data_IF_134513780520
#
_entry.id   IF_134513780520
#
_cell.length_a   1.000
_cell.length_b   1.000
_cell.length_c   1.000
_cell.angle_alpha   90.00
_cell.angle_beta   90.00
_cell.angle_gamma   90.00
#
_symmetry.space_group_name_H-M   'P 1'
#
loop_
_entity.id
_entity.type
_entity.pdbx_description
1 polymer ?
#
# COMPACT_ATOMS: atom_id res chain seq x y z
N UNK A 1 12.15 29.77 -1.40
CA UNK A 1 11.48 28.23 -1.90
C UNK A 1 10.37 28.10 -3.12
N UNK A 2 10.59 27.26 -4.02
CA UNK A 2 10.33 27.33 -5.71
C UNK A 2 9.32 27.41 -5.76
N UNK A 3 8.61 27.83 -6.73
CA UNK A 3 7.15 27.84 -7.28
C UNK A 3 6.33 26.48 -7.29
N UNK A 4 7.03 25.09 -7.58
CA UNK A 4 6.82 23.66 -7.43
C UNK A 4 6.83 23.32 -5.62
N UNK A 5 7.67 23.66 -4.83
CA UNK A 5 7.52 23.44 -4.03
C UNK A 5 6.48 23.82 -3.06
N UNK A 6 6.09 25.35 -3.42
CA UNK A 6 4.85 26.11 -2.94
C UNK A 6 3.46 25.04 -3.16
N UNK A 7 3.65 24.83 -4.49
CA UNK A 7 2.15 24.10 -5.32
C UNK A 7 2.11 22.67 -4.08
N UNK A 8 3.17 22.19 -3.97
CA UNK A 8 2.87 20.47 -3.17
C UNK A 8 2.32 21.06 -2.20
N UNK A 9 3.21 21.68 -1.21
CA UNK A 9 3.15 21.88 0.01
C UNK A 9 1.57 22.04 -0.12
N UNK A 10 0.92 23.10 -0.50
CA UNK A 10 -0.12 23.68 -0.54
C UNK A 10 -1.41 22.89 -1.05
N UNK A 11 -0.85 21.55 -2.00
CA UNK A 11 -1.74 20.65 -2.47
C UNK A 11 -2.03 19.23 -1.24
N UNK A 12 -0.51 19.37 -0.68
CA UNK A 12 -0.56 18.24 0.40
C UNK A 12 -1.40 19.04 1.69
N UNK A 13 -1.29 20.23 1.99
CA UNK A 13 -1.93 20.79 3.27
C UNK A 13 -3.47 20.91 2.89
N UNK A 14 -3.97 21.20 1.82
CA UNK A 14 -5.28 20.88 1.48
C UNK A 14 -5.88 19.77 1.91
N UNK A 15 -5.29 18.73 0.96
CA UNK A 15 -5.57 17.26 0.99
C UNK A 15 -5.47 17.06 2.53
N UNK A 16 -4.51 17.10 3.50
CA UNK A 16 -4.32 16.65 4.96
C UNK A 16 -5.69 17.25 5.61
N UNK A 17 -5.42 18.53 5.87
CA UNK A 17 -6.80 19.58 6.21
C UNK A 17 -8.38 19.29 6.07
N UNK A 18 -8.33 18.80 4.77
CA UNK A 18 -9.78 17.86 4.09
C UNK A 18 -9.80 16.67 4.69
N UNK A 19 -9.05 16.10 4.91
CA UNK A 19 -9.17 14.60 5.59
C UNK A 19 -9.47 14.85 7.40
N UNK A 20 -8.61 15.41 7.85
CA UNK A 20 -8.59 15.93 9.24
C UNK A 20 -9.78 16.38 9.36
N UNK A 21 -10.27 17.25 8.97
CA UNK A 21 -11.45 18.01 9.54
C UNK A 21 -12.95 17.50 8.89
N UNK A 22 -12.89 16.62 7.69
CA UNK A 22 -13.82 15.29 7.32
C UNK A 22 -13.80 14.76 8.87
N UNK A 23 -12.91 13.76 8.74
CA UNK A 23 -13.48 12.81 10.10
C UNK A 23 -13.40 13.59 11.22
N UNK A 24 -13.06 14.66 11.55
CA UNK A 24 -13.50 15.47 12.75
C UNK A 24 -15.06 15.59 12.55
N UNK A 25 -15.53 16.21 11.88
CA UNK A 25 -16.97 16.55 11.47
C UNK A 25 -17.12 15.45 11.44
N UNK A 26 -17.31 13.98 10.93
CA UNK A 26 -18.30 12.75 10.89
C UNK A 26 -18.55 12.06 12.31
N UNK A 27 -17.19 12.30 12.85
CA UNK A 27 -17.30 11.96 14.13
C UNK A 27 -17.99 12.91 15.44
N UNK A 28 -18.14 13.95 15.07
CA UNK A 28 -19.08 15.37 15.99
C UNK A 28 -20.83 15.21 15.55
N UNK A 29 -20.93 14.98 14.03
CA UNK A 29 -22.05 15.19 13.59
C UNK A 29 -23.12 14.19 13.73
N UNK A 30 -22.04 12.64 13.50
CA UNK A 30 -22.77 11.69 12.92
C UNK A 30 -22.23 10.37 14.47
N UNK A 31 -21.59 10.89 14.90
CA UNK A 31 -20.87 9.84 16.13
C UNK A 31 -20.06 8.67 15.56
N UNK A 32 -19.38 8.84 14.10
CA UNK A 32 -19.16 7.58 13.36
C UNK A 32 -17.70 7.14 13.81
N UNK A 33 -17.42 6.29 14.61
CA UNK A 33 -15.65 6.10 14.30
C UNK A 33 -14.57 6.26 13.11
N UNK A 34 -13.51 6.79 13.78
CA UNK A 34 -12.53 7.38 12.20
C UNK A 34 -12.14 6.23 11.72
N UNK A 35 -12.50 4.92 12.57
CA UNK A 35 -11.85 3.61 11.29
C UNK A 35 -13.31 2.36 11.71
N UNK A 36 -13.55 1.90 10.69
CA UNK A 36 -14.83 1.14 10.87
C UNK A 36 -14.96 0.17 9.56
N UNK A 37 -15.05 -1.09 9.57
CA UNK A 37 -15.13 -1.71 8.25
C UNK A 37 -16.90 -1.65 8.19
N UNK A 38 -16.92 -1.86 6.71
CA UNK A 38 -18.81 -1.21 6.75
C UNK A 38 -19.05 -1.23 4.87
N UNK A 39 -19.83 -1.83 4.66
CA UNK A 39 -20.56 -1.92 3.21
C UNK A 39 -20.20 -0.52 2.96
N UNK A 40 -20.00 -0.07 1.63
CA UNK A 40 -19.69 1.07 1.10
C UNK A 40 -21.05 2.17 0.53
N UNK A 41 -20.84 3.07 0.82
CA UNK A 41 -22.14 4.05 1.39
C UNK A 41 -21.71 4.61 0.15
N UNK A 42 -23.37 5.30 -0.49
CA UNK A 42 -23.62 5.88 -1.32
C UNK A 42 -24.60 7.29 -1.16
N UNK A 43 -25.10 7.85 -0.56
CA UNK A 43 -25.54 8.85 0.11
C UNK A 43 -24.81 10.51 -1.02
N UNK A 44 -25.55 11.19 -1.24
CA UNK A 44 -25.51 12.35 -1.28
C UNK A 44 -23.92 13.32 -0.58
N UNK A 45 -23.97 12.68 0.64
CA UNK A 45 -22.77 13.00 1.53
C UNK A 45 -21.39 12.78 0.71
N UNK A 46 -21.49 11.51 0.96
CA UNK A 46 -20.53 10.39 0.38
C UNK A 46 -20.06 10.52 -0.73
N UNK A 47 -20.76 11.12 -1.95
CA UNK A 47 -20.29 11.06 -3.23
C UNK A 47 -19.83 12.21 -3.27
N UNK A 48 -20.35 13.35 -2.44
CA UNK A 48 -19.50 15.04 -1.75
C UNK A 48 -18.26 14.56 -1.44
N UNK A 49 -17.86 14.15 -0.34
CA UNK A 49 -16.70 13.85 -0.10
C UNK A 49 -15.52 13.21 -0.54
N UNK A 50 -16.20 12.16 -1.52
CA UNK A 50 -15.43 11.25 -2.73
C UNK A 50 -14.63 12.18 -3.47
N UNK A 51 -15.39 13.07 -3.93
CA UNK A 51 -15.52 14.12 -5.36
C UNK A 51 -14.15 14.81 -4.91
N UNK A 52 -14.32 15.74 -3.73
CA UNK A 52 -13.13 16.69 -3.04
C UNK A 52 -12.52 16.02 -2.75
N UNK A 53 -11.89 14.86 -2.23
CA UNK A 53 -11.00 14.04 -2.03
C UNK A 53 -10.44 13.45 -3.31
N UNK A 54 -10.81 13.19 -4.24
CA UNK A 54 -10.17 12.63 -5.57
C UNK A 54 -9.58 14.07 -6.47
N UNK A 55 -10.18 15.12 -6.67
CA UNK A 55 -9.77 16.62 -6.74
C UNK A 55 -8.86 16.98 -5.87
N UNK A 56 -8.49 16.90 -4.67
CA UNK A 56 -7.60 17.25 -3.86
C UNK A 56 -6.08 16.03 -4.16
N UNK A 57 -6.46 14.66 -4.18
CA UNK A 57 -5.57 13.62 -4.30
C UNK A 57 -5.12 14.13 -6.11
N UNK A 58 -5.67 14.31 -6.92
CA UNK A 58 -5.35 14.88 -8.42
C UNK A 58 -4.46 15.94 -8.05
N UNK A 59 -4.82 17.22 -7.51
CA UNK A 59 -3.87 18.11 -7.34
C UNK A 59 -2.81 17.81 -6.39
N UNK A 60 -2.44 16.50 -5.78
CA UNK A 60 -0.92 16.82 -4.84
C UNK A 60 -0.15 15.98 -5.98
N UNK A 61 -1.06 15.18 -6.76
CA UNK A 61 0.00 14.28 -7.80
C UNK A 61 0.51 14.60 -9.35
N UNK A 62 -0.54 15.99 -9.77
CA UNK A 62 -0.21 16.95 -10.54
C UNK A 62 0.80 17.81 -9.58
N UNK A 63 0.63 18.30 -8.66
CA UNK A 63 1.61 19.60 -8.39
C UNK A 63 3.12 18.67 -8.23
N UNK A 64 2.90 16.96 -7.55
CA UNK A 64 4.31 16.49 -7.93
C UNK A 64 4.98 15.96 -9.24
N UNK A 65 4.33 15.76 -10.19
CA UNK A 65 4.81 15.50 -11.65
C UNK A 65 5.17 16.94 -12.39
N UNK A 66 4.55 17.84 -12.19
CA UNK A 66 4.43 18.92 -13.34
C UNK A 66 5.64 19.57 -13.31
N UNK A 67 7.01 19.43 -12.64
CA UNK A 67 8.51 19.93 -12.69
C UNK A 67 9.11 18.91 -13.78
N UNK A 68 8.25 17.45 -14.07
CA UNK A 68 8.71 16.68 -14.87
C UNK A 68 9.22 15.53 -13.82
N UNK A 69 9.26 14.20 -13.81
CA UNK A 69 9.36 12.76 -13.23
C UNK A 69 10.33 12.29 -13.81
N UNK A 70 11.67 12.28 -13.26
CA UNK A 70 12.96 11.69 -13.67
C UNK A 70 12.82 10.26 -13.01
N UNK A 71 12.36 9.95 -14.73
CA UNK A 71 12.19 8.59 -14.97
C UNK A 71 13.08 7.34 -14.79
N UNK A 72 13.01 6.20 -13.87
CA UNK A 72 13.56 4.85 -13.51
C UNK A 72 12.99 4.33 -14.81
N UNK A 73 13.80 3.38 -15.80
CA UNK A 73 12.62 2.90 -16.41
C UNK A 73 12.59 1.35 -15.99
N UNK A 74 11.55 0.77 -16.27
CA UNK A 74 11.04 -0.60 -15.91
C UNK A 74 11.71 -1.60 -16.38
N UNK A 75 12.54 -2.48 -15.96
CA UNK A 75 12.57 -3.50 -16.26
C UNK A 75 12.19 -4.80 -16.91
N UNK A 76 12.79 -5.77 -17.82
CA UNK A 76 11.73 -6.72 -18.60
C UNK A 76 11.13 -7.68 -17.20
N UNK A 77 11.81 -7.61 -16.48
CA UNK A 77 11.55 -8.70 -15.39
C UNK A 77 10.54 -7.87 -15.11
N UNK A 78 10.45 -6.82 -14.18
CA UNK A 78 9.63 -6.08 -13.83
C UNK A 78 8.20 -6.12 -14.59
N UNK A 79 8.43 -5.89 -15.54
CA UNK A 79 6.71 -5.72 -16.31
C UNK A 79 6.57 -7.06 -17.08
N UNK A 80 7.23 -8.07 -16.66
CA UNK A 80 6.53 -9.55 -16.59
C UNK A 80 5.97 -9.70 -15.08
N UNK A 81 6.72 -9.59 -14.18
CA UNK A 81 6.38 -9.59 -12.83
C UNK A 81 4.68 -9.06 -12.57
N UNK A 82 4.74 -7.72 -13.00
CA UNK A 82 3.73 -7.04 -12.83
C UNK A 82 2.36 -7.16 -14.03
N UNK A 83 2.52 -7.55 -15.12
CA UNK A 83 1.18 -8.15 -15.80
C UNK A 83 0.63 -9.70 -14.84
N UNK A 84 1.61 -10.66 -14.25
CA UNK A 84 1.51 -11.65 -13.56
C UNK A 84 0.22 -11.51 -12.57
N UNK A 85 0.96 -10.28 -11.78
CA UNK A 85 0.25 -10.06 -10.20
C UNK A 85 -1.15 -9.25 -10.89
N UNK A 86 -1.25 -8.50 -12.15
CA UNK A 86 -2.41 -8.19 -12.70
C UNK A 86 -3.20 -9.11 -13.10
N UNK A 87 -2.90 -10.41 -13.99
CA UNK A 87 -3.12 -11.14 -14.46
C UNK A 87 -4.12 -12.70 -12.89
N UNK A 88 -3.43 -12.70 -12.08
CA UNK A 88 -3.66 -12.51 -10.93
C UNK A 88 -5.16 -11.91 -10.19
N UNK A 89 -5.32 -10.32 -9.64
CA UNK A 89 -6.16 -9.70 -9.65
C UNK A 89 -7.45 -10.02 -10.44
N UNK A 90 -7.28 -9.86 -11.65
CA UNK A 90 -7.81 -10.28 -12.98
C UNK A 90 -9.02 -11.43 -12.40
N UNK A 91 -8.30 -12.82 -12.63
CA UNK A 91 -8.13 -13.77 -12.06
C UNK A 91 -9.60 -13.90 -10.51
N UNK A 92 -8.89 -13.15 -9.82
CA UNK A 92 -9.65 -13.26 -8.63
C UNK A 92 -11.12 -12.49 -8.38
N UNK A 93 -11.04 -11.22 -9.37
CA UNK A 93 -12.11 -10.44 -9.89
C UNK A 93 -13.11 -11.33 -10.28
N UNK A 94 -12.47 -12.33 -11.68
CA UNK A 94 -13.30 -13.12 -12.57
C UNK A 94 -14.38 -14.05 -11.66
N UNK A 95 -13.43 -15.30 -10.48
CA UNK A 95 -13.75 -15.37 -9.63
C UNK A 95 -14.59 -14.79 -8.70
N UNK A 96 -14.84 -13.95 -8.13
CA UNK A 96 -16.17 -12.97 -7.57
C UNK A 96 -17.06 -13.02 -8.50
N UNK A 97 -16.94 -12.70 -9.93
CA UNK A 97 -18.17 -12.79 -10.48
C UNK A 97 -18.83 -14.08 -10.42
N UNK A 98 -18.42 -15.30 -10.95
CA UNK A 98 -18.48 -16.36 -11.28
C UNK A 98 -18.67 -16.83 -10.54
N UNK A 99 -18.26 -16.93 -9.05
CA UNK A 99 -18.77 -17.53 -7.41
C UNK A 99 -18.43 -17.31 -6.33
N UNK A 100 -19.19 -16.15 -5.62
CA UNK A 100 -18.92 -15.68 -4.53
C UNK A 100 -18.12 -16.26 -3.43
N UNK A 101 -18.67 -17.89 -3.55
CA UNK A 101 -18.82 -19.00 -2.46
C UNK A 101 -17.43 -19.28 -2.56
N UNK A 102 -16.94 -19.68 -3.76
CA UNK A 102 -15.39 -20.07 -4.16
C UNK A 102 -14.51 -18.95 -4.07
N UNK A 103 -14.81 -17.67 -4.56
CA UNK A 103 -14.13 -16.08 -3.82
C UNK A 103 -13.69 -16.45 -2.43
N UNK A 104 -14.79 -16.60 -1.61
CA UNK A 104 -14.54 -16.19 -0.23
C UNK A 104 -13.89 -17.76 0.21
N UNK A 105 -14.14 -18.88 -0.13
CA UNK A 105 -13.25 -20.34 0.27
C UNK A 105 -11.72 -20.08 0.01
N UNK A 106 -10.93 -19.68 -1.12
CA UNK A 106 -9.80 -19.24 -1.82
C UNK A 106 -9.02 -18.03 -0.59
N UNK A 107 -10.12 -17.35 -0.24
CA UNK A 107 -9.78 -16.54 0.81
C UNK A 107 -9.98 -16.60 1.98
N UNK A 108 -9.97 -17.49 2.92
CA UNK A 108 -10.06 -18.23 3.77
C UNK A 108 -9.21 -17.85 5.03
N UNK A 109 -9.45 -17.47 6.47
CA UNK A 109 -8.45 -17.35 7.02
C UNK A 109 -7.77 -18.78 7.10
N UNK A 110 -6.55 -19.08 7.57
CA UNK A 110 -6.00 -20.28 7.63
C UNK A 110 -5.54 -20.67 5.93
N UNK A 111 -6.18 -20.37 4.89
CA UNK A 111 -6.16 -20.38 3.42
C UNK A 111 -5.10 -20.52 2.67
N UNK A 112 -4.37 -21.09 2.07
CA UNK A 112 -3.08 -20.72 1.25
C UNK A 112 -2.91 -19.21 0.80
N UNK A 113 -3.64 -18.32 0.49
CA UNK A 113 -3.28 -16.30 0.52
C UNK A 113 -2.71 -16.11 1.79
N UNK A 114 -3.51 -15.93 2.89
CA UNK A 114 -2.44 -15.91 4.15
C UNK A 114 -1.54 -16.43 4.21
N UNK A 115 -1.03 -18.07 4.55
CA UNK A 115 0.34 -18.45 4.09
C UNK A 115 1.33 -17.47 3.20
N UNK A 116 0.73 -17.43 1.90
CA UNK A 116 1.97 -16.76 0.76
C UNK A 116 1.90 -15.68 1.18
N UNK A 117 1.21 -14.41 1.67
CA UNK A 117 1.24 -13.73 2.20
C UNK A 117 2.15 -13.38 3.56
N UNK A 118 2.19 -14.16 4.65
CA UNK A 118 2.70 -14.49 5.38
C UNK A 118 4.55 -14.62 5.15
N UNK A 119 4.77 -15.37 4.04
CA UNK A 119 6.18 -15.94 3.53
C UNK A 119 6.83 -14.75 2.65
N UNK A 120 5.61 -14.30 1.99
CA UNK A 120 6.28 -13.02 1.27
C UNK A 120 7.02 -12.14 2.59
N UNK A 121 6.29 -11.97 3.20
CA UNK A 121 6.37 -10.39 4.46
C UNK A 121 8.04 -11.00 4.90
N UNK A 122 8.10 -12.35 5.42
CA UNK A 122 8.99 -13.24 5.93
C UNK A 122 10.26 -13.10 5.23
N UNK A 123 10.09 -13.38 4.39
CA UNK A 123 11.00 -13.14 2.77
C UNK A 123 11.49 -11.34 2.73
N UNK A 124 10.81 -10.94 2.74
CA UNK A 124 10.59 -9.08 2.95
C UNK A 124 11.51 -8.80 4.14
N UNK A 125 11.20 -9.39 5.28
CA UNK A 125 12.16 -9.18 6.70
C UNK A 125 13.39 -9.64 5.88
N UNK A 126 13.35 -10.46 5.62
CA UNK A 126 14.97 -11.88 5.13
C UNK A 126 15.78 -10.52 4.18
N UNK A 127 15.15 -9.80 3.31
CA UNK A 127 15.91 -9.04 2.40
C UNK A 127 16.46 -7.77 3.02
N UNK A 128 15.84 -7.22 3.89
CA UNK A 128 16.17 -5.84 4.75
C UNK A 128 17.30 -6.29 5.67
N UNK A 129 16.97 -7.68 6.35
CA UNK A 129 18.33 -8.36 7.06
C UNK A 129 19.93 -8.07 6.15
N UNK A 130 19.98 -8.79 5.13
CA UNK A 130 20.40 -8.93 3.67
C UNK A 130 21.30 -7.50 3.45
N UNK A 131 19.76 -6.36 3.28
CA UNK A 131 20.79 -5.07 3.30
C UNK A 131 21.12 -4.68 4.13
N UNK A 132 20.85 -4.89 5.44
CA UNK A 132 21.05 -4.31 6.65
C UNK A 132 22.98 -4.66 7.05
N UNK A 133 22.78 -5.88 6.32
CA UNK A 133 24.20 -6.61 6.94
C UNK A 133 25.33 -5.96 5.39
N UNK A 134 25.17 -6.36 4.09
CA UNK A 134 25.62 -5.23 3.26
C UNK A 134 25.96 -3.52 3.94
N UNK A 135 25.08 -3.10 4.57
CA UNK A 135 25.42 -1.55 5.07
C UNK A 135 26.22 -1.61 5.75
N UNK A 136 26.45 -2.66 6.67
CA UNK A 136 27.33 -3.09 7.72
C UNK A 136 28.65 -2.96 7.43
N UNK A 137 28.92 -3.58 6.50
CA UNK A 137 29.96 -4.19 5.75
C UNK A 137 30.65 -3.35 5.15
N UNK A 138 29.77 -2.52 4.65
CA UNK A 138 29.92 -1.07 3.52
C UNK A 138 30.52 0.26 4.14
N UNK A 139 31.43 1.26 3.40
CA UNK A 139 32.11 1.97 3.95
C UNK A 139 31.76 2.72 5.37
N UNK A 140 32.19 3.12 5.84
CA UNK A 140 31.51 4.46 6.82
C UNK A 140 31.74 5.49 6.88
N UNK A 141 32.23 5.40 5.23
CA UNK A 141 31.89 7.39 5.21
C UNK A 141 30.68 7.69 4.22
N UNK A 142 30.04 6.50 3.79
CA UNK A 142 28.84 6.19 3.30
C UNK A 142 27.63 7.10 3.96
N UNK A 143 26.97 8.94 3.06
CA UNK A 143 26.24 9.86 3.46
C UNK A 143 25.10 8.96 4.35
N UNK A 144 24.63 9.51 5.19
CA UNK A 144 23.19 8.96 6.20
C UNK A 144 23.98 7.60 6.59
N UNK A 145 24.64 7.09 6.08
CA UNK A 145 24.71 5.25 6.66
C UNK A 145 23.82 4.84 7.83
N UNK A 146 23.91 5.74 8.85
CA UNK A 146 23.45 5.40 10.67
C UNK A 146 21.91 4.87 9.78
N UNK A 147 20.82 6.03 9.60
CA UNK A 147 19.87 6.33 9.09
C UNK A 147 19.24 5.28 8.20
N UNK A 148 20.50 4.59 7.33
CA UNK A 148 19.88 3.81 6.15
C UNK A 148 19.71 2.31 7.16
N UNK A 149 21.11 2.10 8.13
CA UNK A 149 20.73 0.58 8.99
C UNK A 149 19.93 0.93 10.19
N UNK A 150 19.35 1.89 10.13
CA UNK A 150 18.45 2.29 11.32
C UNK A 150 16.97 1.65 10.78
N UNK A 151 16.81 2.04 9.15
CA UNK A 151 15.76 2.16 8.30
C UNK A 151 16.02 0.49 7.91
N UNK A 152 16.93 -0.47 7.72
CA UNK A 152 16.65 -1.41 7.09
C UNK A 152 16.65 -2.36 8.48
N UNK A 153 17.02 -2.28 9.50
CA UNK A 153 16.87 -2.93 11.00
C UNK A 153 15.31 -2.74 11.26
N UNK A 154 15.00 -1.46 11.40
CA UNK A 154 13.29 -1.39 11.37
C UNK A 154 12.25 -1.83 10.56
N UNK A 155 12.57 -1.96 9.16
CA UNK A 155 11.57 -2.49 8.43
C UNK A 155 11.98 -4.08 8.29
N UNK A 156 12.92 -4.40 8.63
CA UNK A 156 12.97 -6.09 8.88
C UNK A 156 12.43 -6.30 9.70
N UNK A 157 12.15 -5.76 11.16
CA UNK A 157 11.46 -5.89 12.11
C UNK A 157 9.97 -5.73 11.79
N UNK A 158 9.73 -4.86 11.34
CA UNK A 158 8.47 -4.55 10.89
C UNK A 158 7.75 -5.80 9.93
N UNK A 159 8.73 -5.83 8.75
CA UNK A 159 7.95 -7.07 7.84
C UNK A 159 7.92 -8.26 8.82
N UNK A 160 8.44 -8.74 9.49
CA UNK A 160 8.92 -9.72 10.54
C UNK A 160 7.37 -9.69 11.64
N UNK A 161 7.21 -8.86 12.35
CA UNK A 161 6.21 -8.31 13.09
C UNK A 161 4.78 -8.70 11.97
N UNK A 162 4.42 -8.02 10.94
CA UNK A 162 3.71 -8.18 10.05
C UNK A 162 3.39 -9.92 9.48
N UNK A 163 4.61 -10.39 8.71
CA UNK A 163 4.58 -12.01 8.96
C UNK A 163 3.96 -12.53 9.77
N UNK A 164 4.55 -11.95 11.21
CA UNK A 164 4.28 -12.95 12.06
C UNK A 164 2.50 -12.84 13.06
N UNK A 165 1.84 -11.87 13.01
CA UNK A 165 1.07 -11.30 12.93
C UNK A 165 -0.06 -11.90 12.14
N UNK A 166 0.20 -12.27 10.79
CA UNK A 166 -0.63 -12.94 9.64
C UNK A 166 -0.79 -14.45 10.05
N UNK A 167 0.06 -14.86 10.29
CA UNK A 167 -0.03 -16.07 10.47
C UNK A 167 -0.22 -15.95 12.26
N UNK A 168 -0.88 -15.54 12.54
CA UNK A 168 -0.86 -15.59 14.65
C UNK A 168 0.16 -16.26 15.43
N UNK A 169 1.37 -15.86 14.45
CA UNK A 169 2.94 -16.19 15.51
C UNK A 169 3.07 -17.70 15.34
N UNK A 170 2.26 -18.68 14.54
CA UNK A 170 2.33 -19.95 14.47
C UNK A 170 1.72 -20.49 15.34
N UNK A 171 0.70 -19.74 16.71
CA UNK A 171 0.44 -19.96 17.37
C UNK A 171 -0.44 -21.35 17.18
N UNK A 172 -1.20 -22.15 16.22
CA UNK A 172 -2.00 -23.46 15.95
C UNK A 172 -0.99 -24.42 15.38
N UNK A 173 0.06 -24.17 15.13
CA UNK A 173 1.44 -25.05 14.79
C UNK A 173 2.18 -25.91 16.20
N UNK A 174 2.57 -24.16 16.76
CA UNK A 174 3.10 -24.69 17.89
C UNK A 174 2.47 -25.02 19.13
N UNK A 175 1.09 -25.32 18.99
CA UNK A 175 0.12 -25.37 19.95
C UNK A 175 0.63 -24.53 21.77
N UNK A 176 0.43 -23.22 21.89
CA UNK A 176 0.53 -22.41 22.97
C UNK A 176 -0.18 -22.00 22.64
N UNK A 177 -1.27 -21.73 24.33
CA UNK A 177 -2.46 -20.87 24.77
C UNK A 177 -2.19 -19.33 24.49
N UNK A 178 -3.34 -18.73 24.04
CA UNK A 178 -3.37 -17.58 24.28
C UNK A 178 -3.34 -16.97 26.04
N UNK A 179 -2.92 -16.18 26.10
CA UNK A 179 -2.49 -15.15 27.56
C UNK A 179 -3.71 -14.85 27.99
N UNK A 180 -4.40 -15.49 29.30
CA UNK A 180 -5.84 -14.89 29.63
C UNK A 180 -6.30 -13.26 29.26
N UNK A 181 -5.23 -12.18 29.54
CA UNK A 181 -4.85 -10.82 29.39
C UNK A 181 -5.07 -10.42 28.12
N UNK A 182 -4.79 -11.64 27.03
CA UNK A 182 -4.35 -11.32 25.53
C UNK A 182 -6.41 -11.65 24.57
N UNK A 183 -6.96 -13.00 25.31
CA UNK A 183 -7.79 -13.83 25.12
C UNK A 183 -9.25 -12.48 25.43
N UNK A 184 -8.98 -11.66 26.74
CA UNK A 184 -10.05 -11.44 27.32
C UNK A 184 -10.73 -10.06 26.68
N UNK A 185 -9.86 -9.99 25.32
CA UNK A 185 -9.76 -8.68 24.25
C UNK A 185 -9.71 -8.99 22.78
N UNK A 186 -9.49 -10.52 22.69
CA UNK A 186 -9.21 -10.97 21.28
C UNK A 186 -10.19 -12.09 20.84
N UNK A 187 -11.24 -11.50 20.23
CA UNK A 187 -12.58 -12.00 19.38
C UNK A 187 -12.44 -13.60 19.12
N UNK A 188 -11.28 -13.87 18.66
CA UNK A 188 -10.79 -14.82 17.85
C UNK A 188 -10.32 -15.75 18.99
N UNK A 189 -9.98 -15.49 20.74
CA UNK A 189 -8.66 -15.77 20.92
C UNK A 189 -7.55 -16.57 20.75
N UNK A 190 -7.01 -15.42 19.60
CA UNK A 190 -5.41 -15.60 19.44
C UNK A 190 -4.59 -15.31 20.02
N UNK A 191 -3.10 -15.39 19.67
CA UNK A 191 -1.95 -14.54 20.17
C UNK A 191 -1.48 -13.84 19.05
N UNK A 192 -2.36 -12.80 18.57
CA UNK A 192 -2.07 -11.78 17.39
C UNK A 192 -2.37 -10.43 17.95
N UNK A 193 -1.76 -9.10 17.62
CA UNK A 193 -2.32 -7.84 17.76
C UNK A 193 -3.56 -7.83 16.73
N UNK A 194 -3.10 -8.20 15.76
CA UNK A 194 -3.98 -7.33 14.05
C UNK A 194 -6.08 -8.25 15.17
N UNK A 195 -6.37 -8.85 15.90
CA UNK A 195 -7.57 -8.94 16.59
C UNK A 195 -8.04 -8.13 17.69
N UNK A 196 -7.26 -7.47 18.11
CA UNK A 196 -7.47 -6.21 19.34
C UNK A 196 -7.56 -5.00 19.17
N UNK A 197 -7.60 -4.21 18.10
CA UNK A 197 -7.83 -2.83 17.26
C UNK A 197 -7.89 -3.08 15.66
N UNK A 198 -8.75 -4.02 15.25
CA UNK A 198 -8.62 -4.25 13.96
C UNK A 198 -9.13 -3.00 13.00
N UNK A 199 -10.00 -2.49 13.12
CA UNK A 199 -10.43 -1.20 12.64
C UNK A 199 -9.39 0.09 12.35
N UNK A 200 -8.52 0.41 13.30
CA UNK A 200 -7.35 1.84 13.29
C UNK A 200 -6.53 0.78 12.84
N UNK A 201 -6.12 -0.40 13.24
CA UNK A 201 -4.44 -1.17 12.85
C UNK A 201 -4.88 -1.43 11.44
N UNK A 202 -5.54 -1.98 10.85
CA UNK A 202 -6.55 -2.30 9.62
C UNK A 202 -6.27 -1.03 8.90
N UNK A 203 -7.11 0.33 9.23
CA UNK A 203 -6.46 1.77 8.44
C UNK A 203 -5.36 2.26 8.45
N UNK A 204 -4.38 2.07 9.12
CA UNK A 204 -3.34 2.76 9.18
C UNK A 204 -2.29 1.82 8.17
N UNK A 205 -2.80 0.35 8.62
CA UNK A 205 -1.88 -0.68 7.75
C UNK A 205 -2.32 -0.26 6.43
N UNK A 206 -3.13 -0.65 5.88
CA UNK A 206 -3.85 -0.57 4.72
C UNK A 206 -3.55 1.09 3.46
N UNK A 207 -4.27 1.98 4.28
CA UNK A 207 -3.90 3.22 3.68
C UNK A 207 -2.27 3.55 3.78
N UNK A 208 -1.53 3.77 4.99
CA UNK A 208 -0.46 4.03 5.18
C UNK A 208 0.61 2.85 4.41
N UNK A 209 0.30 1.88 4.14
CA UNK A 209 1.16 0.95 3.03
C UNK A 209 0.50 1.40 1.88
N UNK A 210 -0.42 1.62 1.43
CA UNK A 210 -1.03 2.34 -0.09
C UNK A 210 -0.26 3.67 -0.46
N UNK A 211 0.24 4.36 0.47
CA UNK A 211 0.93 5.74 0.58
C UNK A 211 2.20 5.67 0.16
N UNK A 212 2.34 4.24 0.90
CA UNK A 212 3.93 3.76 0.86
C UNK A 212 4.48 3.74 -0.40
N UNK A 213 4.18 2.51 -0.91
CA UNK A 213 4.10 1.53 -2.15
C UNK A 213 3.67 2.61 -3.71
N UNK A 214 2.53 3.70 -3.34
CA UNK A 214 1.91 4.64 -4.95
C UNK A 214 2.29 5.64 -4.57
N UNK A 215 2.27 6.61 -3.48
CA UNK A 215 3.00 8.08 -3.16
C UNK A 215 4.18 8.47 -2.89
N UNK A 216 5.03 7.27 -2.31
CA UNK A 216 6.58 7.83 -1.93
C UNK A 216 7.41 7.52 -3.74
N UNK A 217 7.46 6.63 -4.03
CA UNK A 217 7.94 6.79 -5.48
C UNK A 217 7.51 7.45 -6.56
N UNK A 218 6.33 8.47 -6.12
CA UNK A 218 6.05 9.52 -7.22
C UNK A 218 6.80 10.63 -6.42
N UNK A 219 7.01 10.68 -5.24
CA UNK A 219 7.80 11.40 -4.78
C UNK A 219 9.49 11.49 -4.98
N UNK A 220 10.34 10.20 -4.77
CA UNK A 220 11.14 9.78 -5.18
C UNK A 220 11.28 10.34 -6.66
N UNK A 221 10.67 10.42 -7.67
CA UNK A 221 10.67 10.86 -9.14
C UNK A 221 10.73 12.34 -9.11
N UNK A 222 9.79 12.98 -8.11
CA UNK A 222 9.71 14.16 -8.57
C UNK A 222 10.78 15.38 -7.69
N UNK A 223 10.87 16.35 -7.97
CA UNK A 223 11.78 17.76 -7.14
C UNK A 223 11.81 17.71 -5.54
N UNK A 224 10.48 16.67 -5.16
CA UNK A 224 10.88 17.39 -3.97
C UNK A 224 11.71 16.12 -2.79
N UNK A 225 12.35 15.01 -4.09
CA UNK A 225 13.56 14.12 -3.32
C UNK A 225 14.49 15.10 -3.16
N UNK A 226 14.72 16.33 -3.58
CA UNK A 226 15.42 17.31 -3.68
C UNK A 226 15.46 18.24 -2.09
N UNK A 227 14.14 17.55 -1.53
CA UNK A 227 14.31 18.33 -0.33
C UNK A 227 14.83 18.48 1.13
N UNK A 228 15.93 18.76 1.71
CA UNK A 228 16.78 18.78 2.72
C UNK A 228 16.40 17.85 3.74
N UNK A 229 15.12 17.81 4.11
CA UNK A 229 14.89 16.48 5.05
C UNK A 229 14.02 15.64 4.27
N UNK A 230 13.73 15.53 2.64
CA UNK A 230 13.87 13.80 2.17
C UNK A 230 15.03 13.45 1.75
N UNK A 231 16.58 13.91 1.07
CA UNK A 231 17.37 13.48 0.85
C UNK A 231 18.23 12.35 2.13
N UNK A 232 17.92 12.57 2.94
CA UNK A 232 18.53 11.64 3.84
C UNK A 232 18.12 10.55 3.99
N UNK A 233 16.63 10.24 3.64
CA UNK A 233 15.74 9.30 3.35
C UNK A 233 15.48 8.34 2.08
N UNK A 234 15.77 9.54 1.11
CA UNK A 234 15.60 9.14 -0.72
C UNK A 234 16.00 7.46 -0.86
N UNK A 235 17.07 7.01 -0.19
CA UNK A 235 17.24 5.35 -1.12
C UNK A 235 16.14 4.80 0.15
N UNK A 236 15.66 4.98 0.52
CA UNK A 236 14.79 4.19 1.58
C UNK A 236 13.37 3.94 1.14
N UNK A 237 13.37 5.25 0.05
CA UNK A 237 11.94 5.50 -0.81
C UNK A 237 11.86 4.09 -1.68
N UNK A 238 10.73 3.59 -1.60
CA UNK A 238 10.59 2.78 -3.17
C UNK A 238 10.88 3.29 -4.02
N UNK A 239 10.88 2.94 -5.42
CA UNK A 239 10.88 3.16 -6.52
C UNK A 239 9.55 2.60 -7.66
N UNK A 240 9.73 2.96 -9.15
CA UNK A 240 8.28 2.68 -9.70
C UNK A 240 8.23 1.30 -10.27
N UNK A 241 8.92 0.50 -9.66
CA UNK A 241 9.08 -1.07 -10.13
C UNK A 241 7.89 -1.49 -8.77
N UNK A 242 8.23 -0.85 -7.76
CA UNK A 242 7.56 -1.43 -6.79
C UNK A 242 6.08 -0.78 -6.75
N UNK A 243 5.66 0.35 -7.13
CA UNK A 243 4.33 0.68 -7.50
C UNK A 243 3.74 0.31 -8.86
N UNK A 244 4.84 -0.42 -9.88
CA UNK A 244 3.78 -1.00 -11.19
C UNK A 244 3.55 -2.19 -10.38
N UNK A 245 3.86 -3.02 -9.15
CA UNK A 245 3.94 -4.28 -8.78
C UNK A 245 2.72 -4.36 -8.08
N UNK A 246 3.05 -2.82 -7.28
CA UNK A 246 1.79 -2.63 -6.11
C UNK A 246 0.47 -2.45 -6.74
N UNK A 247 0.80 -1.45 -7.51
CA UNK A 247 -1.04 -1.12 -8.12
C UNK A 247 -2.07 -1.86 -8.32
N UNK A 248 -1.70 -2.94 -8.37
CA UNK A 248 -3.24 -3.71 -8.35
C UNK A 248 -4.03 -4.35 -7.18
N UNK A 249 -3.07 -3.89 -5.92
CA UNK A 249 -3.53 -3.54 -4.17
C UNK A 249 -5.12 -3.05 -4.46
N UNK A 250 -4.84 -2.06 -5.27
CA UNK A 250 -5.52 -0.99 -4.93
C UNK A 250 -7.17 -1.55 -5.16
N UNK A 251 -7.64 -2.49 -5.72
CA UNK A 251 -8.87 -3.32 -6.62
C UNK A 251 -9.40 -3.22 -5.44
N UNK A 252 -8.56 -3.72 -4.04
CA UNK A 252 -9.48 -4.91 -3.16
C UNK A 252 -9.84 -3.92 -1.85
N UNK A 253 -10.23 -2.72 -2.06
CA UNK A 253 -10.84 -2.06 -0.80
C UNK A 253 -12.34 -1.97 -0.33
N UNK A 254 -13.14 -3.02 -0.97
CA UNK A 254 -14.18 -2.93 -0.67
C UNK A 254 -14.81 -2.70 1.01
N UNK A 255 -14.45 -3.48 2.10
CA UNK A 255 -14.98 -3.21 3.21
C UNK A 255 -14.45 -1.99 3.83
N UNK A 256 -13.67 -0.84 3.26
CA UNK A 256 -13.03 0.07 3.91
C UNK A 256 -13.25 0.90 3.05
N UNK A 257 -14.05 0.95 1.63
CA UNK A 257 -14.00 2.20 1.20
C UNK A 257 -14.56 3.21 1.62
N UNK A 258 -15.41 3.35 2.43
CA UNK A 258 -16.11 4.17 2.98
C UNK A 258 -14.95 5.26 3.75
N UNK A 259 -14.29 5.08 4.15
CA UNK A 259 -12.78 5.39 4.95
C UNK A 259 -12.21 6.82 3.70
N UNK A 260 -12.20 7.52 4.15
CA UNK A 260 -11.40 9.29 3.44
C UNK A 260 -10.08 8.41 3.23
N UNK A 261 -9.27 8.36 4.15
CA UNK A 261 -7.86 7.69 3.60
C UNK A 261 -7.76 6.29 2.86
N UNK A 262 -8.60 5.65 2.95
CA UNK A 262 -8.78 3.74 2.00
C UNK A 262 -9.18 4.93 0.32
N UNK A 263 -9.76 5.82 0.40
CA UNK A 263 -10.62 6.56 -1.15
C UNK A 263 -8.96 7.82 -1.29
N UNK A 264 -8.05 8.18 -0.41
CA UNK A 264 -6.73 9.04 -0.82
C UNK A 264 -5.83 8.28 -1.51
N UNK A 265 -5.74 7.19 -0.82
CA UNK A 265 -4.69 6.17 -0.97
C UNK A 265 -4.92 4.94 -2.62
N UNK A 266 -6.00 5.00 -3.05
CA UNK A 266 -6.89 4.73 -4.05
C UNK A 266 -6.61 5.73 -4.93
N UNK A 267 -7.21 6.79 -4.95
CA UNK A 267 -7.16 8.01 -5.91
C UNK A 267 -5.39 8.71 -5.93
N UNK A 268 -4.40 8.65 -5.07
CA UNK A 268 -3.16 8.96 -5.63
C UNK A 268 -2.70 8.03 -6.34
N UNK A 269 -2.84 6.58 -5.94
CA UNK A 269 -2.06 5.57 -7.08
C UNK A 269 -2.46 5.37 -7.95
N UNK A 270 -4.17 5.81 -8.59
CA UNK A 270 -4.76 5.28 -9.96
C UNK A 270 -4.10 6.89 -10.55
N UNK A 271 -4.09 8.21 -9.85
CA UNK A 271 -3.27 9.37 -10.62
C UNK A 271 -2.04 9.20 -10.60
N UNK A 272 -1.41 8.39 -9.65
CA UNK A 272 0.05 7.89 -9.85
C UNK A 272 0.54 7.01 -11.19
N UNK A 273 -0.01 5.80 -11.26
CA UNK A 273 -0.38 5.43 -12.55
C UNK A 273 -0.36 6.55 -13.68
N UNK A 274 -1.35 7.43 -13.59
CA UNK A 274 -1.47 8.29 -15.08
C UNK A 274 -0.32 8.92 -15.07
N UNK A 275 0.50 9.82 -14.18
CA UNK A 275 1.53 10.20 -14.38
C UNK A 275 2.51 9.57 -14.34
N UNK A 276 3.08 8.04 -14.21
CA UNK A 276 4.00 7.42 -14.67
C UNK A 276 3.97 7.20 -16.07
N UNK A 277 2.81 7.23 -16.48
CA UNK A 277 2.16 7.00 -18.19
C UNK A 277 2.51 7.61 -18.85
N UNK A 278 2.54 9.14 -18.01
CA UNK A 278 2.90 10.50 -19.35
C UNK A 278 4.78 10.31 -18.98
N UNK A 279 5.07 10.38 -17.60
CA UNK A 279 6.34 10.17 -17.64
C UNK A 279 7.72 8.83 -17.98
N UNK A 280 6.94 7.90 -19.00
CA UNK A 280 7.55 6.53 -19.14
C UNK A 280 8.14 6.84 -20.51
N UNK A 281 9.19 6.14 -20.18
CA UNK A 281 10.65 6.60 -21.54
C UNK A 281 10.56 5.39 -22.62
N UNK A 282 9.44 4.56 -22.49
CA UNK A 282 9.24 3.58 -23.64
C UNK A 282 7.73 3.41 -23.72
N UNK A 283 7.52 2.98 -24.98
CA UNK A 283 6.29 2.76 -25.23
C UNK A 283 5.61 1.63 -24.58
N UNK A 284 5.95 1.01 -24.47
CA UNK A 284 5.72 -0.45 -23.68
C UNK A 284 5.63 -0.30 -22.33
N UNK A 285 6.09 0.39 -21.65
CA UNK A 285 6.23 1.33 -20.08
C UNK A 285 5.08 2.05 -20.21
N UNK A 286 4.79 2.72 -20.90
CA UNK A 286 3.57 3.67 -21.08
C UNK A 286 1.69 2.63 -21.14
N UNK A 287 2.16 1.56 -21.73
CA UNK A 287 1.04 1.15 -22.28
C UNK A 287 1.23 0.23 -20.84
N UNK A 288 1.74 -0.17 -20.21
CA UNK A 288 1.78 -0.77 -19.33
C UNK A 288 1.18 -0.07 -17.91
N UNK A 289 1.90 1.14 -17.93
CA UNK A 289 0.62 1.97 -16.71
C UNK A 289 -0.85 2.58 -16.87
N UNK A 290 -0.87 2.77 -18.58
CA UNK A 290 -2.00 2.77 -18.77
C UNK A 290 -2.77 2.08 -18.49
N UNK A 291 -2.43 0.52 -19.02
CA UNK A 291 -3.28 -0.53 -18.38
C UNK A 291 -3.79 -0.87 -16.94
N UNK A 292 -2.78 -0.06 -16.16
CA UNK A 292 -2.71 -0.73 -14.62
C UNK A 292 -3.97 0.59 -14.28
N UNK A 293 -3.83 2.10 -14.72
CA UNK A 293 -4.29 3.14 -14.68
C UNK A 293 -5.98 2.80 -15.07
N UNK A 294 -6.62 1.73 -15.73
CA UNK A 294 -7.44 1.08 -16.65
C UNK A 294 -8.28 0.21 -15.30
N UNK A 295 -7.58 -0.87 -15.65
CA UNK A 295 -7.59 -1.79 -14.50
C UNK A 295 -7.72 -1.82 -13.02
N UNK A 296 -7.46 -0.68 -12.27
CA UNK A 296 -7.50 -0.16 -10.97
C UNK A 296 -8.99 0.58 -11.33
N UNK A 297 -8.96 1.32 -12.09
CA UNK A 297 -10.32 1.92 -12.12
C UNK A 297 -11.50 1.16 -12.07
N UNK A 298 -11.52 0.30 -13.07
CA UNK A 298 -12.66 -0.69 -13.54
C UNK A 298 -12.78 -1.78 -12.37
N UNK A 299 -11.76 -2.69 -11.98
CA UNK A 299 -11.71 -3.65 -10.99
C UNK A 299 -12.06 -3.21 -10.09
N UNK A 300 -11.71 -1.66 -8.88
CA UNK A 300 -12.67 -1.47 -8.01
C UNK A 300 -13.62 -1.16 -8.26
N UNK A 301 -14.31 -0.93 -9.20
CA UNK A 301 -15.70 -0.39 -9.62
C UNK A 301 -16.87 -1.86 -9.74
N UNK A 302 -15.89 -2.99 -10.58
CA UNK A 302 -16.40 -4.14 -10.00
C UNK A 302 -16.14 -4.78 -8.96
N UNK A 303 -15.39 -4.44 -7.83
CA UNK A 303 -15.60 -4.71 -6.56
C UNK A 303 -16.91 -4.23 -6.07
N UNK A 304 -17.27 -2.59 -6.15
CA UNK A 304 -18.17 -1.88 -5.82
C UNK A 304 -19.55 -2.47 -5.79
N UNK A 305 -19.38 -3.28 -6.81
CA UNK A 305 -20.73 -3.56 -7.76
C UNK A 305 -21.39 -4.88 -7.26
N UNK A 306 -20.20 -5.90 -7.48
CA UNK A 306 -20.54 -7.07 -6.56
C UNK A 306 -20.49 -7.29 -5.25
N UNK A 307 -19.45 -6.65 -4.64
CA UNK A 307 -19.09 -6.88 -3.34
C UNK A 307 -20.92 -7.17 -2.32
N UNK A 308 -21.89 -6.57 -2.63
CA UNK A 308 -22.98 -6.94 -2.20
C UNK A 308 -23.17 -8.54 -2.45
N UNK A 309 -22.76 -8.96 -3.23
CA UNK A 309 -22.38 -10.47 -3.37
C UNK A 309 -21.48 -11.51 -2.75
N UNK A 310 -20.38 -11.36 -2.24
CA UNK A 310 -19.97 -11.66 -1.16
C UNK A 310 -20.61 -12.34 0.09
N UNK A 311 -19.78 -13.33 0.83
CA UNK A 311 -20.86 -14.04 1.69
C UNK A 311 -20.45 -13.17 2.98
N UNK A 312 -19.58 -12.72 3.33
CA UNK A 312 -18.75 -11.90 4.52
C UNK A 312 -18.06 -10.39 3.49
N UNK A 313 -18.88 -9.43 3.98
CA UNK A 313 -18.31 -7.70 3.56
C UNK A 313 -16.71 -7.97 3.70
N UNK A 314 -15.89 -8.94 4.35
CA UNK A 314 -14.22 -8.32 4.31
C UNK A 314 -13.45 -9.66 3.42
N UNK A 315 -14.43 -10.58 2.57
CA UNK A 315 -13.76 -11.50 2.04
C UNK A 315 -13.11 -10.75 0.32
N UNK A 316 -12.79 -9.46 0.61
CA UNK A 316 -11.97 -8.88 -0.29
C UNK A 316 -10.88 -8.56 0.51
N UNK A 317 -10.31 -8.70 1.93
CA UNK A 317 -9.62 -8.16 2.99
C UNK A 317 -8.10 -9.14 2.77
N UNK A 318 -8.09 -10.04 2.41
CA UNK A 318 -7.31 -11.21 2.28
C UNK A 318 -5.93 -10.98 1.02
N UNK A 319 -7.18 -10.98 -0.07
CA UNK A 319 -6.72 -10.84 -1.66
C UNK A 319 -5.76 -9.12 -1.42
N UNK A 320 -6.35 -8.43 -0.79
CA UNK A 320 -6.08 -6.95 -0.32
C UNK A 320 -4.18 -7.39 0.32
N UNK A 321 -4.35 -7.90 1.17
CA UNK A 321 -3.31 -8.14 2.00
C UNK A 321 -1.88 -9.04 1.41
N UNK A 322 -2.55 -9.98 0.39
CA UNK A 322 -1.71 -10.41 -0.56
C UNK A 322 -0.95 -9.72 -1.70
N UNK A 323 -1.08 -8.69 -2.19
CA UNK A 323 -1.04 -7.74 -2.92
C UNK A 323 -0.60 -6.83 -2.38
N UNK A 324 -0.25 -6.23 -1.05
CA UNK A 324 -0.13 -5.83 -0.03
C UNK A 324 1.36 -6.03 0.00
N UNK A 325 1.78 -7.37 0.59
CA UNK A 325 2.72 -8.27 1.04
C UNK A 325 3.46 -8.48 -0.46
N UNK A 326 2.76 -8.65 -1.39
CA UNK A 326 3.73 -8.82 -2.60
C UNK A 326 5.08 -7.45 -3.39
N UNK A 327 3.66 -6.33 -2.73
CA UNK A 327 4.28 -4.81 -2.73
C UNK A 327 5.88 -4.85 -1.63
N UNK A 328 5.15 -5.26 -0.62
CA UNK A 328 6.18 -4.84 0.02
C UNK A 328 7.53 -5.72 0.40
N UNK A 329 7.60 -6.96 -0.54
CA UNK A 329 8.79 -7.99 -0.72
C UNK A 329 9.38 -7.29 -1.90
N UNK A 330 8.55 -7.28 -2.71
CA UNK A 330 9.20 -6.27 -3.91
C UNK A 330 9.99 -4.83 -3.64
N UNK A 331 9.71 -4.31 -2.78
CA UNK A 331 10.52 -3.13 -2.36
C UNK A 331 11.60 -3.38 -1.12
N UNK A 332 11.37 -4.61 -0.27
CA UNK A 332 12.70 -5.18 0.01
C UNK A 332 13.39 -5.84 -0.84
N UNK A 333 13.13 -6.58 -1.56
CA UNK A 333 14.12 -6.93 -2.81
C UNK A 333 14.77 -5.93 -3.49
N UNK A 334 13.67 -4.81 -3.44
CA UNK A 334 14.58 -3.81 -4.19
C UNK A 334 15.24 -3.19 -3.66
N UNK A 335 15.19 -3.13 -2.42
CA UNK A 335 16.34 -2.14 -1.17
C UNK A 335 17.63 -3.10 -1.30
N UNK A 336 17.32 -4.51 -1.20
CA UNK A 336 18.48 -5.45 -0.77
C UNK A 336 19.56 -5.07 -2.13
N UNK A 337 18.83 -5.49 -3.60
CA UNK A 337 19.58 -5.19 -5.01
C UNK A 337 20.10 -3.51 -4.63
N UNK A 338 19.64 -2.94 -4.60
CA UNK A 338 20.89 -1.50 -4.76
C UNK A 338 21.63 -1.62 -4.08
N UNK A 339 22.22 -2.86 -3.39
CA UNK A 339 23.33 -3.14 -2.93
C UNK A 339 24.87 -2.06 -2.12
N UNK A 340 24.24 -1.22 -1.16
CA UNK A 340 24.42 -0.26 -0.23
C UNK A 340 25.17 0.92 -1.32
N UNK A 341 25.07 0.85 -2.41
CA UNK A 341 24.39 2.43 -3.36
C UNK A 341 23.34 3.27 -3.03
N UNK A 342 23.75 3.72 -2.00
CA UNK A 342 22.82 4.98 -1.73
C UNK A 342 22.82 5.69 -3.40
N UNK A 343 22.51 5.43 -4.40
CA UNK A 343 22.51 6.51 -5.80
C UNK A 343 22.63 7.78 -5.14
N UNK A 344 23.83 8.25 -5.53
CA UNK A 344 24.22 9.85 -5.25
C UNK A 344 23.25 10.37 -6.49
N UNK A 345 22.40 11.23 -6.33
CA UNK A 345 21.24 11.74 -7.76
C UNK A 345 20.80 12.99 -7.22
#
# INVERSE_FOLDING_TARGET
MTRSTRSILLAAGLLIGFQIGMMAYEQLAFGWPFAREEAPLHSGWHWMRRSISAALCAALVLALARPGLRAEPLSHGARRLTRLVVALTVAATILLAASPRIYALVGAEDGAIEWFSALLLFGASGFMVARFLDLWRADRALPYRRLHLLGAAGFALLFLLMGGEEVSWFQRQIGFDTPESVAARNWQGEFNLHNFQTDLTELVLYSGTGLFLMLLPLIRESDAARWPFVQPFAALLPDRTVAAISAPMLVFTYSHWTLLPVQAAFWIGLFACIAFAGSAVATRERALWIGLAVWIAIGQLIHLLLGPTMLMMFDSSEYRELFLSLGLAAYAFRQWQSGGRLTQT
#
